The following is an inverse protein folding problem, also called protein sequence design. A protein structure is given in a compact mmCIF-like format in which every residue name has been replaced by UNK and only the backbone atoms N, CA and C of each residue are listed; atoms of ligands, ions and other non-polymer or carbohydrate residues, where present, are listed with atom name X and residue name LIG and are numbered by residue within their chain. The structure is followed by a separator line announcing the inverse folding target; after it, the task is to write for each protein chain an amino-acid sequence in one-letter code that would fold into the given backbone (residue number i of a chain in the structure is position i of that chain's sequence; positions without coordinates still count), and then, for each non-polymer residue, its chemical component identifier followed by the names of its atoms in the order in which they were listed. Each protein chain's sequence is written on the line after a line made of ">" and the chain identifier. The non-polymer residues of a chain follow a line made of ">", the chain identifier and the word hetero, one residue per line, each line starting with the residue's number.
data_IF_882113526737
#
_entry.id   IF_882113526737
#
_cell.length_a   1.000
_cell.length_b   1.000
_cell.length_c   1.000
_cell.angle_alpha   90.00
_cell.angle_beta   90.00
_cell.angle_gamma   90.00
#
_symmetry.space_group_name_H-M   'P 1'
#
loop_
_entity.id
_entity.type
_entity.pdbx_description
1 polymer ?
#
# COMPACT_ATOMS: atom_id res chain seq x y z
N UNK A 1 20.21 0.23 -19.86
CA UNK A 1 18.74 -0.24 -20.38
C UNK A 1 18.51 1.35 -19.67
N UNK A 2 18.25 1.86 -18.26
CA UNK A 2 17.19 2.95 -18.06
C UNK A 2 17.90 4.23 -18.42
N UNK A 3 19.33 4.33 -18.52
CA UNK A 3 20.37 5.56 -19.53
C UNK A 3 19.79 5.65 -20.75
N UNK A 4 19.13 4.92 -21.05
CA UNK A 4 19.13 5.08 -22.78
C UNK A 4 17.24 5.58 -23.34
N UNK A 5 16.61 5.69 -21.48
CA UNK A 5 15.19 6.72 -22.08
C UNK A 5 15.03 7.65 -22.11
N UNK A 6 14.09 8.81 -22.81
CA UNK A 6 13.58 10.38 -23.05
C UNK A 6 12.93 10.53 -22.12
N UNK A 7 13.28 11.48 -21.14
CA UNK A 7 14.15 11.98 -20.35
C UNK A 7 15.64 10.60 -19.84
N UNK A 8 17.04 10.81 -19.97
CA UNK A 8 17.60 9.57 -19.02
C UNK A 8 17.66 9.62 -17.85
N UNK A 9 16.94 9.06 -17.00
CA UNK A 9 17.51 9.06 -15.41
C UNK A 9 17.96 7.40 -14.95
N UNK A 10 18.54 7.99 -13.69
CA UNK A 10 19.34 6.79 -13.70
C UNK A 10 18.72 5.62 -13.00
N UNK A 11 18.89 4.74 -12.34
CA UNK A 11 17.89 3.67 -11.65
C UNK A 11 18.62 4.39 -10.06
N UNK A 12 17.47 4.76 -9.26
CA UNK A 12 17.57 5.39 -7.74
C UNK A 12 18.60 4.49 -7.30
N UNK A 13 18.56 3.44 -7.30
CA UNK A 13 18.71 3.01 -6.64
C UNK A 13 18.97 2.68 -5.03
N UNK A 14 18.09 2.84 -4.91
CA UNK A 14 17.43 3.56 -3.33
C UNK A 14 15.92 3.21 -3.36
N UNK A 15 15.37 2.47 -2.20
CA UNK A 15 13.82 2.50 -1.95
C UNK A 15 12.85 3.37 -2.80
N UNK A 16 11.94 3.10 -2.96
CA UNK A 16 10.91 3.88 -4.27
C UNK A 16 10.09 4.57 -2.56
N UNK A 17 10.19 6.04 -2.99
CA UNK A 17 10.07 7.11 -1.59
C UNK A 17 8.16 7.12 -2.08
N UNK A 18 7.87 7.22 -3.05
CA UNK A 18 6.54 7.80 -3.51
C UNK A 18 6.06 6.57 -4.70
N UNK A 19 4.85 6.39 -5.13
CA UNK A 19 4.24 5.18 -5.53
C UNK A 19 4.51 5.67 -7.00
N UNK A 20 4.21 6.95 -7.44
CA UNK A 20 4.40 7.69 -8.79
C UNK A 20 6.18 6.94 -9.53
N UNK A 21 7.25 7.04 -8.65
CA UNK A 21 8.00 6.14 -9.25
C UNK A 21 8.66 5.08 -9.91
N UNK A 22 6.90 4.32 -9.92
CA UNK A 22 6.65 3.44 -10.23
C UNK A 22 7.02 3.17 -12.02
N UNK A 23 6.26 4.85 -12.58
CA UNK A 23 6.44 5.32 -14.01
C UNK A 23 7.30 5.51 -14.68
N UNK A 24 8.87 5.33 -13.22
CA UNK A 24 9.65 5.37 -14.01
C UNK A 24 10.66 3.68 -14.22
N UNK A 25 9.55 2.75 -14.12
CA UNK A 25 10.04 1.48 -15.03
C UNK A 25 10.06 1.66 -16.06
N UNK A 26 10.57 1.00 -17.10
CA UNK A 26 10.65 0.96 -18.74
C UNK A 26 9.63 0.10 -18.93
N UNK A 27 8.91 -0.55 -18.15
CA UNK A 27 7.81 -1.91 -18.77
C UNK A 27 6.51 -1.05 -18.27
N UNK A 28 6.55 -0.02 -17.53
CA UNK A 28 5.33 0.02 -17.03
C UNK A 28 4.71 1.36 -17.17
N UNK A 29 3.55 1.34 -18.31
CA UNK A 29 2.70 2.51 -19.15
C UNK A 29 1.77 2.85 -18.28
N UNK A 30 1.46 4.60 -18.27
CA UNK A 30 0.45 4.89 -17.30
C UNK A 30 -0.74 4.28 -17.69
N UNK A 31 -1.23 3.49 -18.22
CA UNK A 31 -2.47 2.90 -18.10
C UNK A 31 -2.74 1.89 -17.04
N UNK A 32 -1.58 1.15 -16.93
CA UNK A 32 -1.26 -0.06 -16.46
C UNK A 32 -0.68 0.47 -14.97
N UNK A 33 -0.43 1.41 -14.74
CA UNK A 33 -0.14 2.47 -13.52
C UNK A 33 -1.08 2.80 -13.05
N UNK A 34 -2.16 3.22 -13.40
CA UNK A 34 -3.48 3.86 -12.98
C UNK A 34 -4.64 2.56 -12.56
N UNK A 35 -4.37 1.37 -13.38
CA UNK A 35 -4.31 0.34 -12.33
C UNK A 35 -4.30 -0.39 -11.65
N UNK A 36 -2.91 -0.51 -11.33
CA UNK A 36 -2.00 -0.83 -9.60
C UNK A 36 -2.14 0.91 -8.75
N UNK A 37 -2.23 1.57 -9.39
CA UNK A 37 -2.10 2.24 -8.01
C UNK A 37 -2.97 2.29 -6.68
N UNK A 38 -4.49 2.31 -6.64
CA UNK A 38 -4.83 1.78 -5.58
C UNK A 38 -4.79 0.37 -4.49
N UNK A 39 -3.94 -0.58 -4.92
CA UNK A 39 -3.54 -1.61 -4.67
C UNK A 39 -1.66 -1.45 -4.10
N UNK A 40 -0.65 -0.66 -4.73
CA UNK A 40 0.66 -0.54 -3.91
C UNK A 40 0.69 0.25 -3.51
N UNK A 41 2.32 0.64 -2.54
CA UNK A 41 2.41 1.61 -1.58
C UNK A 41 3.69 1.59 -1.84
N UNK A 42 4.45 2.80 -1.53
CA UNK A 42 5.80 2.95 -1.50
C UNK A 42 6.38 3.03 0.19
N UNK A 43 6.71 2.28 0.45
CA UNK A 43 6.83 2.44 2.02
C UNK A 43 8.37 1.78 2.85
N UNK A 44 8.89 2.15 3.60
CA UNK A 44 10.46 1.48 3.98
C UNK A 44 10.31 0.33 4.37
N UNK A 45 11.65 -0.11 3.77
CA UNK A 45 11.71 -2.02 3.45
C UNK A 45 11.14 -2.64 4.98
N UNK A 46 11.10 -2.07 5.99
CA UNK A 46 10.47 -2.82 7.40
C UNK A 46 8.87 -3.04 7.78
N UNK A 47 8.38 -2.26 6.47
CA UNK A 47 6.67 -2.32 6.64
C UNK A 47 6.18 -3.66 6.27
N UNK A 48 5.09 -4.19 7.03
CA UNK A 48 4.57 -5.14 6.42
C UNK A 48 3.11 -4.56 6.08
N UNK A 49 1.99 -6.18 5.73
CA UNK A 49 1.20 -5.72 5.63
C UNK A 49 0.13 -5.54 6.49
N UNK A 50 -0.91 -5.13 6.63
CA UNK A 50 -2.13 -4.78 7.21
C UNK A 50 -3.06 -5.67 6.70
N UNK A 51 -3.51 -6.77 7.34
CA UNK A 51 -4.70 -7.61 6.95
C UNK A 51 -6.18 -6.86 7.06
N UNK A 52 -6.21 -6.25 8.32
CA UNK A 52 -7.30 -5.28 8.54
C UNK A 52 -7.48 -4.16 7.94
N UNK A 53 -6.42 -3.99 6.81
CA UNK A 53 -7.19 -2.97 6.39
C UNK A 53 -6.23 -2.77 4.69
N UNK A 54 -5.89 -4.18 4.53
CA UNK A 54 -5.42 -4.55 2.90
C UNK A 54 -6.60 -4.28 2.13
N UNK A 55 -6.86 -4.34 0.65
CA UNK A 55 -7.65 -4.21 -0.32
C UNK A 55 -8.18 -6.23 -0.35
N UNK A 56 -9.44 -6.48 -0.80
CA UNK A 56 -9.63 -7.60 -0.94
C UNK A 56 -8.15 -8.52 -1.51
N UNK A 57 -8.41 -7.58 -3.02
CA UNK A 57 -7.57 -8.16 -4.07
C UNK A 57 -6.09 -8.04 -3.77
N UNK A 58 -5.56 -7.84 -2.46
CA UNK A 58 -4.02 -7.14 -2.40
C UNK A 58 -4.00 -9.09 -1.68
N UNK A 59 -5.03 -9.18 -0.37
CA UNK A 59 -5.32 -10.37 0.01
C UNK A 59 -5.12 -11.98 -0.77
N UNK A 60 -5.54 -11.37 -1.84
CA UNK A 60 -5.81 -12.97 -2.99
C UNK A 60 -4.50 -12.74 -3.54
N UNK A 61 -3.72 -12.25 -3.96
CA UNK A 61 -2.86 -11.58 -5.15
C UNK A 61 -1.41 -12.54 -4.53
N UNK A 62 -1.52 -12.51 -2.90
CA UNK A 62 -0.65 -13.55 -2.49
C UNK A 62 -1.04 -15.09 -2.66
N UNK A 63 -2.20 -15.68 -3.10
CA UNK A 63 -2.73 -17.01 -3.16
C UNK A 63 -3.14 -16.99 -4.51
N UNK A 64 -1.57 -17.66 -5.10
CA UNK A 64 -1.64 -17.89 -6.74
C UNK A 64 -3.02 -18.70 -6.92
N UNK A 65 -4.15 -18.20 -7.53
CA UNK A 65 -4.52 -19.66 -8.09
C UNK A 65 -6.25 -19.06 -7.05
N UNK A 66 -5.97 -18.60 -6.62
CA UNK A 66 -7.08 -18.76 -5.34
C UNK A 66 -7.79 -17.66 -4.69
N UNK A 67 -9.31 -17.11 -5.01
CA UNK A 67 -9.59 -15.86 -5.04
C UNK A 67 -11.27 -15.97 -4.11
N UNK A 68 -10.64 -15.70 -2.91
CA UNK A 68 -12.00 -15.70 -1.86
C UNK A 68 -12.57 -14.23 -0.96
N UNK A 69 -11.50 -13.32 -1.47
CA UNK A 69 -11.23 -12.02 -0.66
C UNK A 69 -11.86 -11.26 -1.63
N UNK A 70 -11.93 -11.04 -2.73
CA UNK A 70 -11.92 -10.31 -3.78
C UNK A 70 -13.78 -10.41 -4.03
N UNK A 71 -14.29 -11.43 -4.58
CA UNK A 71 -15.72 -11.64 -4.87
C UNK A 71 -16.38 -11.56 -3.67
N UNK A 72 -16.34 -11.53 -2.33
CA UNK A 72 -16.55 -11.00 -1.12
C UNK A 72 -16.34 -9.78 -0.67
N UNK A 73 -15.65 -8.62 -1.27
CA UNK A 73 -15.47 -7.51 -0.89
C UNK A 73 -16.22 -6.55 0.12
N UNK A 74 -17.86 -6.87 -0.76
CA UNK A 74 -18.57 -5.77 0.40
C UNK A 74 -18.95 -6.70 1.68
N UNK A 75 -19.09 -8.15 1.89
CA UNK A 75 -19.14 -8.44 2.99
C UNK A 75 -17.53 -8.23 3.64
N UNK A 76 -16.69 -8.23 2.86
CA UNK A 76 -15.60 -7.67 4.06
C UNK A 76 -15.30 -6.59 4.71
N UNK A 77 -15.93 -5.84 3.75
CA UNK A 77 -16.30 -4.18 4.02
C UNK A 77 -17.52 -4.41 5.24
N UNK A 78 -18.75 -4.61 5.09
CA UNK A 78 -19.19 -4.60 6.22
C UNK A 78 -18.70 -5.59 7.34
N UNK A 79 -18.01 -7.17 7.42
CA UNK A 79 -17.60 -7.20 8.74
C UNK A 79 -16.38 -6.39 9.12
N UNK A 80 -15.50 -5.61 8.51
CA UNK A 80 -15.16 -4.98 9.27
C UNK A 80 -15.65 -3.40 9.57
N UNK A 81 -16.84 -2.83 9.35
CA UNK A 81 -17.80 -1.89 10.01
C UNK A 81 -17.92 -2.53 11.28
N UNK A 82 -18.88 -3.41 11.19
CA UNK A 82 -19.46 -4.42 12.30
C UNK A 82 -18.24 -4.88 13.51
N UNK A 83 -17.59 -5.70 13.18
CA UNK A 83 -16.31 -6.39 14.24
C UNK A 83 -14.90 -5.90 14.29
N UNK A 84 -14.28 -5.00 13.19
CA UNK A 84 -13.40 -4.48 13.73
C UNK A 84 -12.06 -4.89 12.42
N UNK A 85 -11.02 -5.49 12.79
CA UNK A 85 -10.39 -6.07 11.94
C UNK A 85 -10.59 -7.59 11.50
N UNK A 86 -10.66 -7.76 9.86
CA UNK A 86 -11.41 -8.66 9.33
C UNK A 86 -10.64 -8.69 8.05
N UNK A 87 -10.17 -10.18 7.39
CA UNK A 87 -9.86 -10.87 8.35
C UNK A 87 -8.52 -11.04 8.98
N UNK A 88 -8.25 -11.38 10.59
CA UNK A 88 -7.77 -10.70 11.24
C UNK A 88 -6.28 -12.49 11.05
N UNK A 89 -5.32 -11.73 11.42
CA UNK A 89 -4.02 -12.57 11.03
C UNK A 89 -4.10 -14.24 10.98
N UNK A 90 -5.14 -14.65 12.09
CA UNK A 90 -5.36 -15.80 12.39
C UNK A 90 -6.13 -16.43 11.01
N UNK A 91 -7.43 -16.44 10.73
CA UNK A 91 -8.26 -15.61 10.24
C UNK A 91 -7.98 -16.25 8.87
N UNK A 92 -6.89 -15.26 8.30
CA UNK A 92 -6.73 -15.78 7.08
C UNK A 92 -5.16 -15.97 6.62
N UNK A 93 -4.50 -16.61 7.58
CA UNK A 93 -3.67 -17.43 7.85
C UNK A 93 -4.24 -19.05 7.62
N UNK A 94 -5.55 -19.39 8.23
CA UNK A 94 -5.97 -20.48 8.31
C UNK A 94 -6.59 -20.87 6.74
N UNK A 95 -6.84 -20.12 5.92
CA UNK A 95 -7.17 -20.58 4.97
C UNK A 95 -6.09 -20.92 3.77
N UNK A 96 -4.86 -20.28 4.38
CA UNK A 96 -3.63 -20.69 3.05
C UNK A 96 -2.96 -22.09 3.85
N UNK A 97 -3.19 -23.05 2.67
CA UNK A 97 -3.29 -24.60 2.74
C UNK A 97 -1.71 -25.31 2.79
N UNK A 98 -0.97 -24.10 1.77
CA UNK A 98 0.51 -23.93 1.56
C UNK A 98 1.43 -24.21 2.96
N UNK A 99 2.01 -25.34 3.51
CA UNK A 99 2.64 -24.73 4.88
C UNK A 99 3.99 -23.71 4.86
N UNK A 100 4.36 -24.04 3.81
CA UNK A 100 5.83 -22.50 3.15
C UNK A 100 5.24 -21.27 2.97
N UNK A 101 3.93 -21.27 2.52
CA UNK A 101 3.30 -19.81 2.15
C UNK A 101 3.35 -19.40 3.27
N UNK A 102 2.56 -20.08 3.82
CA UNK A 102 1.96 -19.68 5.19
C UNK A 102 2.91 -19.28 6.63
N UNK A 103 4.17 -19.72 6.58
CA UNK A 103 5.31 -19.59 7.33
C UNK A 103 5.64 -18.02 6.49
N UNK A 104 5.96 -18.02 5.29
CA UNK A 104 6.22 -16.87 4.88
C UNK A 104 5.42 -15.48 5.10
N UNK A 105 4.68 -15.75 5.17
CA UNK A 105 3.36 -14.53 5.31
C UNK A 105 3.18 -14.27 6.71
N UNK A 106 3.29 -14.97 7.68
CA UNK A 106 3.58 -15.04 9.33
C UNK A 106 4.13 -14.06 9.30
N UNK A 107 5.35 -14.26 8.88
CA UNK A 107 6.59 -12.98 9.07
C UNK A 107 5.95 -11.50 8.19
N UNK A 108 5.48 -12.18 7.48
CA UNK A 108 4.92 -10.69 6.87
C UNK A 108 3.64 -9.54 6.53
N UNK A 109 3.03 -10.27 8.04
CA UNK A 109 1.52 -9.80 8.50
C UNK A 109 1.64 -9.31 9.44
N UNK A 110 0.79 -8.43 9.76
CA UNK A 110 0.52 -7.50 10.77
C UNK A 110 -0.94 -7.37 11.02
N UNK A 111 -1.45 -6.95 12.40
CA UNK A 111 -2.57 -6.12 12.20
C UNK A 111 -2.73 -4.67 12.71
N UNK A 112 -1.65 -4.09 12.89
CA UNK A 112 -1.28 -3.02 13.28
C UNK A 112 -0.66 -2.26 12.29
N UNK A 113 -0.71 -0.94 11.87
CA UNK A 113 0.27 -0.49 10.90
C UNK A 113 1.28 0.64 12.05
N UNK A 114 2.45 0.74 11.69
CA UNK A 114 3.43 2.05 11.63
C UNK A 114 3.62 3.32 11.06
N UNK A 115 3.03 2.92 9.69
CA UNK A 115 3.06 4.15 8.43
C UNK A 115 1.28 4.53 8.28
N UNK A 116 1.08 5.85 8.11
CA UNK A 116 0.04 5.96 7.70
C UNK A 116 0.25 7.17 6.71
N UNK A 117 -0.74 7.41 6.01
CA UNK A 117 -0.99 9.07 5.03
C UNK A 117 -1.90 9.92 5.55
N UNK A 118 -1.27 10.81 5.42
CA UNK A 118 -2.26 11.95 6.33
C UNK A 118 -2.30 12.86 4.76
N UNK A 119 -3.63 13.40 4.49
CA UNK A 119 -3.84 14.15 3.31
C UNK A 119 -4.36 15.41 4.30
N UNK A 120 -3.88 16.81 3.76
CA UNK A 120 -4.08 18.02 4.20
C UNK A 120 -4.32 18.94 2.84
N UNK A 121 -6.05 19.31 3.39
CA UNK A 121 -6.71 20.19 2.32
C UNK A 121 -6.48 21.78 2.57
N UNK A 122 -6.07 22.61 2.02
CA UNK A 122 -6.25 24.02 2.57
C UNK A 122 -6.37 24.84 1.31
N UNK A 123 -7.57 25.45 2.03
CA UNK A 123 -8.29 26.56 1.00
C UNK A 123 -7.61 28.50 1.52
N UNK A 124 -7.29 29.12 1.02
CA UNK A 124 -7.03 30.14 1.18
C UNK A 124 -7.25 31.03 0.37
N UNK A 125 -8.21 32.17 0.26
CA UNK A 125 -9.21 32.53 -0.57
C UNK A 125 -9.82 31.69 -1.86
N UNK A 126 -9.16 31.98 -3.36
CA UNK A 126 -9.71 31.01 -3.88
C UNK A 126 -8.13 30.38 -4.41
N UNK A 127 -7.62 29.76 -3.43
CA UNK A 127 -6.44 28.93 -3.69
C UNK A 127 -6.59 27.67 -2.68
N UNK A 128 -6.42 26.63 -3.61
CA UNK A 128 -6.20 25.41 -3.06
C UNK A 128 -5.30 24.41 -3.05
N UNK A 129 -4.48 23.76 -1.90
CA UNK A 129 -3.30 22.94 -2.05
C UNK A 129 -3.96 21.78 -1.38
N UNK A 130 -3.14 20.55 -2.11
CA UNK A 130 -3.06 19.43 -1.60
C UNK A 130 -2.09 18.88 -0.85
N UNK A 131 -1.71 18.47 0.08
CA UNK A 131 -0.47 18.41 0.97
C UNK A 131 -0.59 16.87 1.28
N UNK A 132 0.17 15.76 0.96
CA UNK A 132 0.41 14.34 1.11
C UNK A 132 1.52 14.35 2.42
N UNK A 133 1.37 13.96 3.56
CA UNK A 133 2.78 13.23 4.43
C UNK A 133 2.75 12.14 4.70
N UNK A 134 3.65 11.18 4.77
CA UNK A 134 3.79 9.71 5.41
C UNK A 134 4.31 9.80 6.57
N UNK A 135 3.74 9.16 7.75
CA UNK A 135 3.71 9.81 8.84
C UNK A 135 4.06 8.67 9.86
N UNK A 136 5.31 8.49 10.20
CA UNK A 136 5.70 6.99 11.13
C UNK A 136 5.50 7.08 12.78
N UNK A 137 4.71 6.47 13.01
CA UNK A 137 4.55 6.37 14.71
C UNK A 137 5.22 5.21 15.28
N UNK A 138 5.89 5.90 15.98
CA UNK A 138 6.41 5.93 17.24
C UNK A 138 5.48 5.47 18.57
N UNK A 139 6.29 5.55 20.08
CA UNK A 139 5.75 4.97 21.04
C UNK A 139 5.68 6.36 21.82
N UNK A 140 6.04 7.58 21.37
CA UNK A 140 5.78 8.77 21.87
C UNK A 140 5.06 9.82 20.77
N UNK A 141 3.98 9.21 19.97
CA UNK A 141 3.07 10.00 19.18
C UNK A 141 4.16 9.41 17.26
N UNK A 142 3.39 10.53 16.48
CA UNK A 142 3.52 10.64 15.15
C UNK A 142 4.28 11.21 14.83
N UNK A 143 5.18 11.02 13.57
CA UNK A 143 6.18 12.21 13.21
C UNK A 143 6.13 12.03 11.36
N UNK A 144 6.28 13.20 10.86
CA UNK A 144 6.03 13.15 9.20
C UNK A 144 7.91 12.52 9.09
N UNK A 145 7.84 11.95 7.78
CA UNK A 145 9.21 11.24 7.34
C UNK A 145 8.70 11.74 6.15
N UNK A 146 8.04 11.85 5.10
CA UNK A 146 8.06 12.41 3.74
C UNK A 146 6.44 13.46 3.51
N UNK A 147 6.79 14.22 2.90
CA UNK A 147 6.24 15.22 2.70
C UNK A 147 6.13 15.47 0.74
N UNK A 148 5.05 15.54 0.69
CA UNK A 148 4.48 16.21 -1.02
C UNK A 148 3.49 17.01 -0.93
N UNK A 149 3.29 17.83 -2.13
CA UNK A 149 2.30 18.46 -2.38
C UNK A 149 1.64 18.39 -3.76
N UNK A 150 0.67 18.00 -3.52
CA UNK A 150 -0.18 17.97 -4.63
C UNK A 150 -0.81 19.25 -5.49
N UNK A 151 -0.82 19.29 -6.95
CA UNK A 151 -1.65 20.55 -7.10
C UNK A 151 -3.26 19.17 -7.98
N UNK A 152 -4.34 20.02 -7.32
CA UNK A 152 -5.36 19.72 -8.15
C UNK A 152 -5.76 19.78 -9.54
#
# INVERSE_FOLDING_TARGET
>A
VYTALTPPYRTANMPITRTSELLALAELDLATYRKLEPYVTALPLDARLNVCTALPEVLDAYRLGEVEFTPARDNVAETRQEQGCYPDKQTYLSVITDAQLRQELESLLVEQSAYFRATIWVTIGTVQFTQYSLLYRTPAGARAILRSFGTS
#
